data_IF_417831474889
#
_entry.id   IF_417831474889
#
_cell.length_a   1.000
_cell.length_b   1.000
_cell.length_c   1.000
_cell.angle_alpha   90.00
_cell.angle_beta   90.00
_cell.angle_gamma   90.00
#
_symmetry.space_group_name_H-M   'P 1'
#
loop_
_entity.id
_entity.type
_entity.pdbx_description
1 polymer ?
#
# COMPACT_ATOMS: atom_id res chain seq x y z
N UNK A 1 -34.19 12.79 10.44
CA UNK A 1 -33.62 11.93 9.44
C UNK A 1 -32.86 11.02 10.15
N UNK A 2 -32.27 9.69 9.57
CA UNK A 2 -31.97 8.67 10.16
C UNK A 2 -30.86 8.51 8.82
N UNK A 3 -29.49 8.48 9.28
CA UNK A 3 -28.27 8.65 8.43
C UNK A 3 -28.08 7.49 7.90
N UNK A 4 -28.56 6.29 8.27
CA UNK A 4 -28.40 5.08 7.88
C UNK A 4 -29.43 4.53 6.63
N UNK A 5 -29.48 4.69 5.58
CA UNK A 5 -29.77 4.26 4.36
C UNK A 5 -28.64 3.31 4.71
N UNK A 6 -28.96 2.28 5.06
CA UNK A 6 -27.62 0.69 4.72
C UNK A 6 -27.93 0.67 3.19
N UNK A 7 -26.71 1.03 2.47
CA UNK A 7 -26.28 0.11 1.41
C UNK A 7 -27.02 -1.16 1.20
N UNK A 8 -27.57 -1.76 0.33
CA UNK A 8 -27.98 -3.40 0.33
C UNK A 8 -26.67 -3.84 0.02
N UNK A 9 -26.25 -4.45 0.66
CA UNK A 9 -24.98 -5.30 0.49
C UNK A 9 -25.31 -6.19 -0.73
N UNK A 10 -25.33 -5.62 -2.03
CA UNK A 10 -25.65 -6.40 -3.21
C UNK A 10 -24.31 -8.28 -3.53
N UNK A 11 -24.37 -9.40 -2.97
CA UNK A 11 -23.27 -10.16 -3.10
C UNK A 11 -23.33 -10.04 -4.89
N UNK A 12 -23.72 -10.21 -5.78
CA UNK A 12 -24.04 -10.38 -7.10
C UNK A 12 -23.14 -9.15 -7.85
N UNK A 13 -23.18 -8.21 -7.13
CA UNK A 13 -22.67 -6.75 -7.48
C UNK A 13 -21.07 -6.57 -7.58
N UNK A 14 -20.40 -7.73 -6.49
CA UNK A 14 -19.07 -8.01 -6.43
C UNK A 14 -18.25 -7.81 -7.52
N UNK A 15 -17.60 -6.80 -8.05
CA UNK A 15 -16.18 -7.15 -8.74
C UNK A 15 -14.87 -7.65 -8.00
N UNK A 16 -14.18 -8.47 -7.82
CA UNK A 16 -12.56 -8.88 -7.75
C UNK A 16 -11.90 -8.01 -8.18
N UNK A 17 -10.67 -7.37 -7.87
CA UNK A 17 -10.04 -6.04 -8.63
C UNK A 17 -8.72 -6.68 -8.00
N UNK A 18 -9.03 -7.42 -6.83
CA UNK A 18 -7.10 -7.60 -6.25
C UNK A 18 -6.89 -9.32 -6.11
N UNK A 19 -5.77 -9.38 -6.30
CA UNK A 19 -5.61 -10.95 -6.10
C UNK A 19 -6.66 -12.55 -6.52
N UNK A 20 -6.80 -13.54 -5.99
CA UNK A 20 -7.99 -14.54 -6.24
C UNK A 20 -8.74 -15.26 -5.31
N UNK A 21 -9.32 -15.16 -4.83
CA UNK A 21 -10.44 -16.24 -4.19
C UNK A 21 -9.54 -17.51 -4.17
N UNK A 22 -8.99 -17.19 -2.78
CA UNK A 22 -8.42 -18.27 -2.08
C UNK A 22 -8.73 -19.02 -0.95
N UNK A 23 -8.34 -19.71 0.17
CA UNK A 23 -8.81 -20.04 1.17
C UNK A 23 -7.95 -18.87 2.09
N UNK A 24 -8.27 -18.73 3.66
CA UNK A 24 -7.71 -17.79 4.38
C UNK A 24 -6.34 -17.60 4.60
N UNK A 25 -5.88 -18.68 4.64
CA UNK A 25 -4.31 -18.31 4.04
C UNK A 25 -3.54 -18.14 3.13
N UNK A 26 -4.75 -18.05 2.09
CA UNK A 26 -3.90 -17.70 0.38
C UNK A 26 -3.79 -16.43 0.39
N UNK A 27 -4.57 -15.74 0.98
CA UNK A 27 -4.79 -14.00 0.55
C UNK A 27 -3.51 -13.28 0.45
N UNK A 28 -4.17 -12.82 -1.20
CA UNK A 28 -2.49 -12.27 -1.58
C UNK A 28 -2.18 -10.89 -1.43
N UNK A 29 -3.23 -9.51 -0.97
CA UNK A 29 -3.58 -8.49 -0.67
C UNK A 29 -4.53 -8.43 0.72
N UNK A 30 -3.75 -7.41 1.73
CA UNK A 30 -4.55 -7.05 2.53
C UNK A 30 -4.71 -5.65 3.01
N UNK A 31 -5.13 -4.69 3.83
CA UNK A 31 -5.04 -3.05 4.34
C UNK A 31 -5.13 -2.40 2.62
N UNK A 32 -5.84 -2.92 1.72
CA UNK A 32 -6.01 -2.53 0.68
C UNK A 32 -6.77 -0.91 0.51
N UNK A 33 -5.87 0.28 0.04
CA UNK A 33 -6.55 1.49 0.19
C UNK A 33 -6.35 1.80 -1.67
N UNK A 34 -7.54 2.80 -1.67
CA UNK A 34 -7.98 3.72 -3.20
C UNK A 34 -7.78 4.77 -3.49
N UNK A 35 -7.07 5.23 -4.10
CA UNK A 35 -6.86 7.48 -4.55
C UNK A 35 -7.11 7.19 -5.63
N UNK A 36 -7.46 8.76 -6.05
CA UNK A 36 -7.65 9.06 -7.89
C UNK A 36 -5.90 9.98 -7.46
N UNK A 37 -5.71 10.18 -9.00
CA UNK A 37 -4.39 11.11 -9.23
C UNK A 37 -4.31 10.85 -10.98
N UNK A 38 -4.79 12.15 -11.66
CA UNK A 38 -4.59 12.52 -13.06
C UNK A 38 -5.30 11.24 -13.88
N UNK A 39 -6.71 10.97 -13.19
CA UNK A 39 -7.34 10.40 -14.08
C UNK A 39 -7.13 8.82 -13.69
N UNK A 40 -6.47 8.40 -13.25
CA UNK A 40 -5.88 6.69 -12.87
C UNK A 40 -6.32 6.76 -11.60
N UNK A 41 -7.34 5.54 -11.16
CA UNK A 41 -7.31 4.83 -9.84
C UNK A 41 -6.15 4.26 -9.55
N UNK A 42 -5.29 4.46 -8.53
CA UNK A 42 -4.43 3.62 -7.66
C UNK A 42 -4.40 2.74 -6.30
N UNK A 43 -4.86 1.58 -6.98
CA UNK A 43 -4.84 0.40 -5.55
C UNK A 43 -3.31 0.29 -5.51
N UNK A 44 -3.64 0.34 -3.56
CA UNK A 44 -2.45 -0.31 -2.84
C UNK A 44 -3.22 -1.17 -2.20
N UNK A 45 -1.89 -2.43 -1.81
CA UNK A 45 -2.32 -3.29 -0.84
C UNK A 45 -1.03 -3.93 -0.52
N UNK A 46 -1.08 -4.39 0.75
CA UNK A 46 -0.07 -5.20 1.34
C UNK A 46 -0.01 -6.74 1.24
N UNK A 47 0.66 -7.01 1.03
CA UNK A 47 1.14 -8.64 1.33
C UNK A 47 2.56 -8.96 1.65
N UNK A 48 2.96 -10.84 1.69
CA UNK A 48 3.73 -11.02 2.89
C UNK A 48 2.73 -11.68 4.04
N UNK A 49 4.07 -11.85 5.33
CA UNK A 49 3.60 -12.41 6.02
C UNK A 49 3.87 -10.43 7.15
N UNK A 50 2.93 -10.20 8.07
CA UNK A 50 3.02 -9.40 8.59
C UNK A 50 3.09 -10.03 10.50
N UNK A 51 3.79 -9.67 11.50
CA UNK A 51 3.58 -9.37 13.10
C UNK A 51 4.53 -10.68 13.34
N UNK A 52 5.76 -10.67 12.56
CA UNK A 52 6.29 -11.55 12.93
C UNK A 52 8.08 -10.92 13.68
N UNK A 53 7.98 -9.61 13.53
CA UNK A 53 9.59 -8.73 14.05
C UNK A 53 10.36 -8.88 12.90
N UNK A 54 11.58 -8.92 13.35
CA UNK A 54 12.12 -9.12 12.65
C UNK A 54 12.31 -10.02 11.02
N UNK A 55 11.48 -10.94 11.26
CA UNK A 55 11.02 -11.88 10.67
C UNK A 55 10.21 -11.42 9.19
N UNK A 56 9.44 -10.44 9.38
CA UNK A 56 7.99 -9.94 8.74
C UNK A 56 8.66 -9.78 7.39
N UNK A 57 7.63 -10.38 6.42
CA UNK A 57 7.81 -9.21 4.77
C UNK A 57 6.72 -9.03 4.36
N UNK A 58 6.35 -8.54 5.10
CA UNK A 58 5.42 -7.06 4.63
C UNK A 58 5.73 -6.32 3.86
N UNK A 59 4.97 -5.98 2.84
CA UNK A 59 5.49 -4.91 2.13
C UNK A 59 3.92 -4.62 1.33
N UNK A 60 4.13 -3.33 0.41
CA UNK A 60 3.32 -2.67 0.00
C UNK A 60 3.31 -2.42 -1.45
N UNK A 61 2.53 -2.72 -2.39
CA UNK A 61 2.61 -3.16 -3.13
C UNK A 61 1.27 -1.96 -4.45
N UNK A 62 1.17 -1.55 -5.29
CA UNK A 62 0.41 -0.67 -6.46
C UNK A 62 0.13 -1.46 -7.52
N UNK A 63 -0.84 -0.91 -7.98
CA UNK A 63 -1.18 -1.18 -9.93
C UNK A 63 -2.19 0.52 -9.74
N UNK A 64 -2.53 0.30 -10.95
CA UNK A 64 -3.39 1.36 -11.65
C UNK A 64 -4.49 0.89 -12.53
N UNK A 65 -5.34 1.67 -12.30
CA UNK A 65 -6.43 1.29 -13.72
C UNK A 65 -7.22 2.83 -14.03
N UNK A 66 -7.67 2.94 -15.00
CA UNK A 66 -8.32 4.20 -15.52
C UNK A 66 -9.79 4.04 -15.08
N UNK A 67 -10.61 2.69 -14.89
CA UNK A 67 -11.71 2.54 -13.96
C UNK A 67 -10.96 1.62 -12.99
N UNK A 68 -12.19 2.62 -11.68
CA UNK A 68 -12.33 2.10 -10.45
C UNK A 68 -12.50 0.26 -10.21
N UNK A 69 -13.37 -0.32 -10.67
CA UNK A 69 -13.39 -1.33 -10.98
C UNK A 69 -12.29 -2.21 -11.78
N UNK A 70 -11.36 -2.01 -11.91
CA UNK A 70 -10.28 -2.18 -12.61
C UNK A 70 -10.14 -2.30 -14.42
N UNK A 71 -9.57 -3.24 -15.08
CA UNK A 71 -8.21 -3.85 -14.38
C UNK A 71 -7.01 -3.10 -14.07
N UNK A 72 -6.73 -3.46 -12.75
CA UNK A 72 -5.40 -2.60 -12.48
C UNK A 72 -4.22 -3.03 -12.67
N UNK A 73 -3.40 -2.57 -13.10
CA UNK A 73 -2.05 -3.15 -13.64
C UNK A 73 -0.99 -2.81 -13.11
N UNK A 74 0.27 -3.04 -12.74
CA UNK A 74 1.57 -3.19 -12.99
C UNK A 74 1.91 -2.20 -14.19
N UNK A 75 3.17 -1.82 -13.56
CA UNK A 75 4.17 -1.43 -14.63
C UNK A 75 4.43 -2.36 -15.75
N UNK A 76 4.54 -3.48 -15.84
CA UNK A 76 5.12 -4.67 -16.47
C UNK A 76 3.43 -5.17 -17.34
N UNK A 77 2.34 -4.50 -16.88
CA UNK A 77 1.31 -4.69 -17.58
C UNK A 77 0.43 -5.97 -16.87
N UNK A 78 1.02 -6.62 -16.07
CA UNK A 78 0.32 -7.25 -14.92
C UNK A 78 -0.70 -7.14 -14.48
N UNK A 79 -2.28 -7.86 -14.45
CA UNK A 79 -3.18 -7.64 -13.69
C UNK A 79 -2.88 -8.36 -12.53
N UNK A 80 -3.06 -7.25 -11.46
CA UNK A 80 -3.27 -7.88 -10.25
C UNK A 80 -4.26 -9.30 -9.25
N UNK A 81 -5.31 -8.79 -10.28
CA UNK A 81 -6.09 -9.85 -10.15
C UNK A 81 -5.87 -11.74 -10.19
N UNK A 82 -4.42 -11.40 -11.11
CA UNK A 82 -3.82 -12.86 -11.18
C UNK A 82 -3.35 -13.42 -9.92
N UNK A 83 -2.92 -12.58 -9.63
CA UNK A 83 -2.17 -12.84 -8.32
C UNK A 83 -2.38 -14.15 -7.72
N UNK A 84 -1.68 -15.13 -7.11
CA UNK A 84 -2.23 -16.66 -6.56
C UNK A 84 -0.85 -16.83 -5.24
N UNK A 85 -1.03 -17.67 -5.11
CA UNK A 85 0.02 -18.40 -3.80
C UNK A 85 1.45 -18.26 -3.74
N UNK A 86 1.48 -18.13 -5.54
CA UNK A 86 3.18 -18.40 -5.68
C UNK A 86 3.51 -16.82 -6.47
N UNK A 87 2.99 -15.93 -6.53
CA UNK A 87 3.00 -15.29 -7.39
C UNK A 87 2.12 -13.75 -7.06
N UNK A 88 2.70 -12.99 -6.56
CA UNK A 88 2.20 -11.31 -6.27
C UNK A 88 2.70 -9.98 -7.51
N UNK A 89 1.77 -9.94 -8.07
CA UNK A 89 2.25 -8.98 -9.20
C UNK A 89 1.57 -7.52 -8.48
N UNK A 90 1.95 -6.43 -8.88
CA UNK A 90 1.83 -4.79 -8.71
C UNK A 90 3.25 -4.50 -8.40
N UNK A 91 3.40 -3.06 -8.52
CA UNK A 91 5.16 -2.58 -8.12
C UNK A 91 5.06 -2.50 -6.46
N UNK A 92 6.27 -3.12 -6.37
CA UNK A 92 6.82 -2.38 -4.62
C UNK A 92 6.87 -0.88 -4.77
N UNK A 93 6.37 -0.35 -3.51
CA UNK A 93 6.56 0.93 -2.90
C UNK A 93 7.11 0.92 -1.93
N UNK A 94 7.27 -0.01 -0.61
CA UNK A 94 8.05 0.15 0.26
C UNK A 94 7.93 -1.19 0.71
N UNK A 95 9.31 -1.96 0.94
CA UNK A 95 9.29 -3.31 1.54
C UNK A 95 10.69 -3.63 2.97
N UNK A 96 10.73 -4.31 3.06
CA UNK A 96 11.86 -4.68 4.32
C UNK A 96 13.19 -4.87 3.12
N UNK A 97 14.21 -4.19 2.94
CA UNK A 97 15.20 -4.20 2.29
C UNK A 97 16.99 -4.90 2.87
N UNK A 98 16.97 -5.87 2.43
CA UNK A 98 18.53 -6.70 2.99
C UNK A 98 18.32 -6.92 4.65
N UNK A 99 19.35 -7.42 5.05
CA UNK A 99 19.25 -8.77 6.08
C UNK A 99 19.35 -7.55 7.34
N UNK A 100 19.65 -6.52 7.23
CA UNK A 100 20.58 -5.55 8.42
C UNK A 100 19.37 -4.35 8.41
N UNK A 101 18.31 -4.22 8.01
CA UNK A 101 17.59 -2.92 7.78
C UNK A 101 16.97 -2.26 9.15
N UNK A 102 17.08 -1.39 9.46
CA UNK A 102 16.49 -0.69 10.43
C UNK A 102 14.89 -0.61 10.49
N UNK A 103 14.43 -1.14 8.80
CA UNK A 103 12.83 -0.88 9.14
C UNK A 103 12.62 -2.29 8.27
N UNK A 104 11.62 -2.77 9.06
CA UNK A 104 11.15 -4.51 8.95
C UNK A 104 9.71 -4.62 8.40
N UNK A 105 9.12 -5.40 7.78
CA UNK A 105 7.47 -5.44 7.14
C UNK A 105 6.77 -3.98 7.46
N UNK A 106 7.15 -3.30 6.46
CA UNK A 106 6.59 -2.35 6.09
C UNK A 106 4.67 -2.19 5.67
N UNK A 107 3.94 -2.15 5.47
CA UNK A 107 2.48 -2.74 5.47
C UNK A 107 1.47 -2.01 5.74
N UNK A 108 0.12 -1.91 5.16
CA UNK A 108 -1.12 -1.60 5.95
C UNK A 108 -1.11 0.34 5.86
N UNK A 109 -0.81 0.12 4.57
CA UNK A 109 -0.84 1.42 3.92
C UNK A 109 -2.22 2.42 4.30
N UNK A 110 -2.07 4.04 3.70
CA UNK A 110 -2.88 5.33 3.66
C UNK A 110 -2.06 5.80 2.60
N UNK A 111 -3.10 6.97 2.16
CA UNK A 111 -1.99 7.92 1.24
C UNK A 111 -2.93 9.21 1.72
N UNK A 112 -2.06 10.40 2.00
CA UNK A 112 -3.06 11.49 1.98
C UNK A 112 -2.06 12.65 0.84
N UNK A 113 -3.07 13.26 0.17
CA UNK A 113 -2.75 14.32 -0.24
C UNK A 113 -2.82 15.79 0.42
N UNK A 114 -1.76 16.41 0.65
CA UNK A 114 -1.55 17.52 1.35
C UNK A 114 -2.13 18.91 0.63
N UNK A 115 -2.33 20.04 1.07
CA UNK A 115 -2.63 21.21 0.47
C UNK A 115 -1.75 21.91 -0.28
N UNK A 116 -0.20 21.43 -0.64
CA UNK A 116 1.01 21.49 -1.53
C UNK A 116 0.70 20.91 -2.56
N UNK A 117 -0.17 19.98 -3.04
CA UNK A 117 -0.89 18.94 -3.64
C UNK A 117 0.52 17.29 -3.56
N UNK A 118 1.15 17.72 -2.58
CA UNK A 118 2.25 16.77 -2.20
C UNK A 118 1.41 15.05 -2.05
N UNK A 119 1.58 13.75 -2.06
CA UNK A 119 1.27 12.97 -1.68
C UNK A 119 1.86 12.01 -0.84
N UNK A 120 1.35 11.90 0.17
CA UNK A 120 1.99 11.18 1.24
C UNK A 120 1.98 9.55 2.08
N UNK A 121 2.68 8.72 2.07
CA UNK A 121 2.35 7.21 2.25
C UNK A 121 2.86 7.25 3.90
N UNK A 122 1.20 6.56 4.72
CA UNK A 122 1.41 6.34 5.84
C UNK A 122 0.99 4.76 5.71
N UNK A 123 2.06 4.24 6.93
CA UNK A 123 2.10 2.91 7.06
C UNK A 123 3.01 2.42 8.68
N UNK A 124 2.85 1.06 8.93
CA UNK A 124 3.36 0.80 9.65
C UNK A 124 4.58 -0.20 9.58
N UNK A 125 5.78 -0.31 10.42
CA UNK A 125 6.90 -0.99 10.49
C UNK A 125 7.17 -1.46 11.35
N UNK A 126 8.16 -2.31 12.16
CA UNK A 126 8.96 -2.42 12.76
C UNK A 126 10.13 -1.78 12.40
N UNK A 127 10.99 -1.65 13.76
CA UNK A 127 12.05 -0.51 13.63
C UNK A 127 13.29 -1.66 14.71
N UNK A 128 14.39 -1.28 14.11
CA UNK A 128 15.99 -1.66 15.33
C UNK A 128 15.34 -1.19 16.65
N UNK A 129 15.56 0.10 16.29
CA UNK A 129 15.70 0.71 17.52
C UNK A 129 15.06 -0.08 19.04
N UNK A 130 14.07 -0.74 18.79
CA UNK A 130 13.45 -1.88 19.72
C UNK A 130 13.50 -2.93 19.53
N UNK A 131 14.65 -3.48 18.70
CA UNK A 131 15.07 -4.69 18.39
C UNK A 131 13.26 -5.59 17.63
N UNK A 132 12.61 -4.70 16.62
CA UNK A 132 11.46 -4.95 15.86
C UNK A 132 10.43 -5.54 17.25
N UNK A 133 10.31 -5.37 18.30
CA UNK A 133 9.29 -5.35 19.00
C UNK A 133 8.48 -4.77 18.87
N UNK A 134 7.94 -3.89 18.72
CA UNK A 134 7.02 -3.37 18.39
C UNK A 134 6.31 -2.30 16.69
N UNK A 135 5.32 -2.41 16.44
CA UNK A 135 5.08 -2.07 15.20
C UNK A 135 5.20 -0.24 15.23
N UNK A 136 5.68 0.39 14.44
CA UNK A 136 5.71 1.90 14.82
C UNK A 136 4.86 2.65 13.63
N UNK A 137 4.25 3.60 13.64
CA UNK A 137 3.70 4.56 12.65
C UNK A 137 4.78 5.33 11.73
N UNK A 138 5.35 5.09 10.34
CA UNK A 138 6.21 5.17 9.32
C UNK A 138 5.50 6.41 8.46
N UNK A 139 5.88 7.12 7.88
CA UNK A 139 5.50 8.10 6.95
C UNK A 139 6.72 8.51 5.70
N UNK A 140 6.20 8.41 4.72
CA UNK A 140 7.15 9.36 3.44
C UNK A 140 6.90 9.69 2.63
N UNK A 141 7.22 10.38 1.35
CA UNK A 141 6.79 10.95 0.50
C UNK A 141 6.44 10.07 -0.82
N UNK A 142 5.25 9.94 -1.53
CA UNK A 142 5.23 9.26 -2.54
C UNK A 142 5.73 10.03 -4.08
N UNK A 143 6.27 9.98 -4.42
CA UNK A 143 7.09 10.39 -5.72
C UNK A 143 6.70 9.53 -6.95
N UNK A 144 6.55 9.91 -8.16
CA UNK A 144 6.04 9.09 -9.55
C UNK A 144 7.35 8.98 -10.52
N UNK A 145 7.54 7.71 -10.83
CA UNK A 145 8.00 7.51 -12.10
C UNK A 145 7.65 7.90 -13.22
N UNK A 146 8.70 7.88 -14.61
CA UNK A 146 8.13 8.08 -15.33
C UNK A 146 6.94 7.49 -16.38
N UNK A 147 6.37 6.34 -15.51
CA UNK A 147 5.89 5.38 -16.29
C UNK A 147 4.45 6.06 -15.66
N UNK A 148 4.72 6.87 -14.48
CA UNK A 148 3.41 7.22 -13.21
C UNK A 148 2.80 6.69 -12.85
N UNK A 149 3.63 5.76 -12.50
CA UNK A 149 3.56 4.06 -11.23
C UNK A 149 4.34 5.15 -9.46
N UNK A 150 3.94 4.96 -8.34
CA UNK A 150 3.95 5.91 -7.17
C UNK A 150 4.97 5.21 -6.42
N UNK A 151 6.35 5.79 -5.79
CA UNK A 151 7.45 4.84 -5.57
C UNK A 151 7.72 5.67 -3.86
N UNK A 152 8.54 5.22 -3.11
CA UNK A 152 9.23 6.23 -2.05
C UNK A 152 10.30 5.98 -2.97
N UNK A 153 11.65 6.95 -2.31
CA UNK A 153 13.13 6.77 -2.52
C UNK A 153 13.53 5.52 -2.00
N UNK A 154 14.37 5.29 -2.78
CA UNK A 154 14.75 3.86 -1.76
C UNK A 154 13.81 2.42 -1.50
N UNK A 155 12.57 2.67 -1.97
CA UNK A 155 11.24 1.23 -1.83
C UNK A 155 11.49 1.32 -0.08
N UNK A 156 12.15 1.67 0.51
CA UNK A 156 11.79 1.60 2.20
C UNK A 156 11.56 2.96 3.01
N UNK A 157 11.10 2.80 3.93
CA UNK A 157 10.15 4.19 4.60
C UNK A 157 11.50 4.58 5.56
N UNK A 158 11.56 5.94 5.39
CA UNK A 158 12.99 6.87 6.26
C UNK A 158 12.98 6.53 7.26
N UNK A 159 14.04 6.26 8.07
CA UNK A 159 14.31 6.12 9.51
C UNK A 159 15.52 6.81 9.86
N UNK A 160 15.29 7.26 11.17
CA UNK A 160 16.23 8.64 11.56
C UNK A 160 17.10 9.44 11.09
N UNK A 161 16.17 10.12 9.61
CA UNK A 161 16.65 11.07 9.31
C UNK A 161 15.40 12.20 9.31
N UNK A 162 15.90 13.63 9.30
CA UNK A 162 15.04 14.80 8.90
C UNK A 162 14.19 14.55 8.14
N UNK A 163 12.81 14.44 7.95
CA UNK A 163 12.32 14.52 6.63
C UNK A 163 10.82 15.88 6.99
N UNK A 164 11.10 16.65 5.82
CA UNK A 164 9.86 17.56 5.38
C UNK A 164 8.58 16.58 5.59
N UNK A 165 7.53 17.55 6.45
CA UNK A 165 6.34 16.54 6.38
C UNK A 165 5.13 17.17 5.19
N UNK A 166 4.15 16.87 5.80
CA UNK A 166 2.85 17.00 4.55
C UNK A 166 2.43 17.87 5.26
N UNK A 167 2.25 19.26 4.13
CA UNK A 167 1.70 20.94 4.64
C UNK A 167 0.23 20.84 4.23
N UNK A 168 -0.73 20.90 5.93
CA UNK A 168 -1.72 21.05 6.69
C UNK A 168 -2.29 22.78 6.86
N UNK A 169 -2.63 23.18 5.81
CA UNK A 169 -3.81 24.84 6.51
C UNK A 169 -4.74 24.17 7.52
N UNK A 170 -4.19 24.59 8.91
CA UNK A 170 -5.20 24.84 9.48
C UNK A 170 -6.04 25.87 9.86
N UNK A 171 -7.51 26.31 9.32
CA UNK A 171 -8.51 26.96 9.37
C UNK A 171 -8.54 27.22 10.74
#
# INVERSE_FOLDING_TARGET
MSCYESVAYQKENKVLIAGQPTAWDGAQYEGSYIFKKDGYYYYMGSSGTCCEGKNSTYNVRVARATNILGPYKDSDGYNIKLSSGTTTYGDIVVFSKGSNLDVKGPGHNSVLKDDAGNYWIYGHAYISADNYATRHLMMDKLEWDDNGMPYVEGKCFTYNEEMDGPWISIE
#
